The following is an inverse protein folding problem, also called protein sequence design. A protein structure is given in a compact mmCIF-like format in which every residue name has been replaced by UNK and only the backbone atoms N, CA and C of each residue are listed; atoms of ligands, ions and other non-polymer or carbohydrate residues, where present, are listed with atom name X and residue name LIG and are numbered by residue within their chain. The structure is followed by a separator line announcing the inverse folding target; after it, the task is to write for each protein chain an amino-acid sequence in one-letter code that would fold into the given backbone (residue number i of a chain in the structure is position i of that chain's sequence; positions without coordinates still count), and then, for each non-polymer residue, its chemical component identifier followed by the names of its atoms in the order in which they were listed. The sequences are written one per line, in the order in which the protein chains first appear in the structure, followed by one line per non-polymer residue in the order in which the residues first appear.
data_IF_263849218389
#
_entry.id   IF_263849218389
#
_cell.length_a   1.000
_cell.length_b   1.000
_cell.length_c   1.000
_cell.angle_alpha   90.00
_cell.angle_beta   90.00
_cell.angle_gamma   90.00
#
_symmetry.space_group_name_H-M   'P 1'
#
loop_
_entity.id
_entity.type
_entity.pdbx_description
1 polymer ?
#
# COMPACT_ATOMS: atom_id res chain seq x y z
N UNK A 1 -8.30 14.82 -9.20
CA UNK A 1 -8.01 14.31 -7.84
C UNK A 1 -6.74 14.77 -7.57
N UNK A 2 -6.01 15.22 -7.38
CA UNK A 2 -4.37 15.16 -7.22
C UNK A 2 -3.44 14.15 -6.26
N UNK A 3 -2.65 12.92 -7.37
CA UNK A 3 -2.22 12.00 -6.57
C UNK A 3 -0.79 12.30 -6.53
N UNK A 4 -0.24 11.60 -4.75
CA UNK A 4 1.27 12.24 -4.36
C UNK A 4 1.52 10.14 -4.24
N UNK A 5 2.79 10.32 -4.69
CA UNK A 5 3.32 9.16 -4.37
C UNK A 5 4.08 9.14 -2.19
N UNK A 6 3.89 8.30 -1.82
CA UNK A 6 4.74 8.42 -0.07
C UNK A 6 5.80 6.88 -0.02
N UNK A 7 6.68 6.95 -0.17
CA UNK A 7 7.86 6.29 -0.45
C UNK A 7 9.17 6.50 0.41
N UNK A 8 10.49 5.34 0.56
CA UNK A 8 11.45 5.35 1.87
C UNK A 8 11.58 4.14 1.90
N UNK A 9 13.04 4.28 2.79
CA UNK A 9 13.48 2.43 3.32
C UNK A 9 13.28 2.30 4.14
N UNK A 10 13.21 1.00 4.19
CA UNK A 10 12.82 0.19 5.70
C UNK A 10 12.96 1.40 6.95
N UNK A 11 11.75 1.62 7.93
CA UNK A 11 12.02 2.20 9.42
C UNK A 11 12.31 3.68 8.99
N UNK A 12 11.72 4.64 7.77
CA UNK A 12 12.03 5.66 7.67
C UNK A 12 10.34 6.45 7.72
N UNK A 13 9.88 5.77 8.40
CA UNK A 13 8.41 6.53 8.79
C UNK A 13 7.30 6.75 7.65
N UNK A 14 7.29 6.16 6.54
CA UNK A 14 6.55 6.36 5.43
C UNK A 14 5.01 6.28 6.05
N UNK A 15 4.82 4.97 6.91
CA UNK A 15 3.15 4.72 7.31
C UNK A 15 2.87 6.35 8.50
N UNK A 16 3.81 6.71 9.22
CA UNK A 16 3.57 7.94 10.27
C UNK A 16 3.65 9.31 9.14
N UNK A 17 3.75 9.22 7.65
CA UNK A 17 3.81 10.39 7.11
C UNK A 17 2.39 9.91 6.51
N UNK A 18 1.93 9.05 6.16
CA UNK A 18 0.75 8.36 5.19
C UNK A 18 -0.31 8.80 6.67
N UNK A 19 -0.23 8.76 7.71
CA UNK A 19 -1.34 8.74 8.56
C UNK A 19 -1.23 10.20 8.95
N UNK A 20 -0.33 10.72 8.95
CA UNK A 20 -0.10 12.76 9.11
C UNK A 20 -0.90 12.78 7.97
N UNK A 21 -1.13 12.92 6.31
CA UNK A 21 -1.45 13.23 5.32
C UNK A 21 -3.57 12.79 6.01
N UNK A 22 -3.73 11.31 6.12
CA UNK A 22 -4.95 10.89 6.90
C UNK A 22 -5.64 11.48 7.31
N UNK A 23 -4.85 12.26 8.65
CA UNK A 23 -5.54 13.22 9.50
C UNK A 23 -5.81 14.26 9.25
N UNK A 24 -5.63 14.64 8.14
CA UNK A 24 -5.53 16.07 7.37
C UNK A 24 -6.81 15.94 6.26
N UNK A 25 -7.53 14.73 5.98
CA UNK A 25 -8.44 14.25 5.15
C UNK A 25 -8.11 13.89 3.69
N UNK A 26 -6.89 13.53 3.91
CA UNK A 26 -6.56 12.83 2.55
C UNK A 26 -7.26 10.95 2.68
N UNK A 27 -7.43 10.71 1.47
CA UNK A 27 -7.40 9.72 1.22
C UNK A 27 -5.95 8.86 1.08
N UNK A 28 -5.76 7.67 2.39
CA UNK A 28 -4.82 7.50 1.91
C UNK A 28 -4.60 5.66 1.27
N UNK A 29 -4.15 5.73 0.71
CA UNK A 29 -4.32 4.31 0.14
C UNK A 29 -3.15 3.28 0.19
N UNK A 30 -2.83 1.95 1.01
CA UNK A 30 -1.49 1.42 1.74
C UNK A 30 -1.12 0.12 0.11
N UNK A 31 -0.58 0.57 -0.20
CA UNK A 31 -0.26 -0.51 -1.29
C UNK A 31 0.04 -1.63 -0.79
N UNK A 32 0.96 -1.83 0.38
CA UNK A 32 1.38 -3.06 1.00
C UNK A 32 0.12 -3.88 1.56
N UNK A 33 -0.58 -3.31 2.60
CA UNK A 33 -2.26 -3.59 2.29
C UNK A 33 -2.83 -4.36 1.41
N UNK A 34 -2.90 -3.15 0.72
CA UNK A 34 -3.47 -4.01 -0.91
C UNK A 34 -3.00 -5.12 -1.56
N UNK A 35 -1.70 -5.26 -1.71
CA UNK A 35 -1.01 -6.24 -1.79
C UNK A 35 -1.42 -7.33 -1.29
N UNK A 36 -1.83 -7.46 0.04
CA UNK A 36 -1.71 -9.02 0.60
C UNK A 36 -2.53 -8.84 0.67
N UNK A 37 -4.15 -8.30 0.56
CA UNK A 37 -5.38 -8.36 0.42
C UNK A 37 -5.53 -9.56 -0.83
N UNK A 38 -4.93 -8.39 -1.85
CA UNK A 38 -4.80 -9.60 -2.94
C UNK A 38 -4.13 -10.96 -3.42
N UNK A 39 -3.05 -11.15 -2.41
CA UNK A 39 -2.56 -12.53 -2.88
C UNK A 39 -3.68 -13.42 -1.63
N UNK A 40 -4.26 -12.86 -0.75
CA UNK A 40 -5.03 -13.77 0.48
C UNK A 40 -6.63 -14.21 -0.58
N UNK A 41 -7.17 -13.59 -1.13
CA UNK A 41 -8.56 -13.63 -2.03
C UNK A 41 -8.68 -13.39 -3.02
N UNK A 42 -7.39 -12.99 -3.92
CA UNK A 42 -7.12 -13.50 -5.64
C UNK A 42 -6.84 -14.44 -6.23
N UNK A 43 -7.16 -16.01 -6.32
CA UNK A 43 -6.02 -17.11 -6.70
C UNK A 43 -5.48 -16.82 -7.39
N UNK A 44 -6.33 -16.19 -8.61
CA UNK A 44 -5.31 -15.89 -10.40
C UNK A 44 -4.14 -15.35 -9.94
N UNK A 45 -4.20 -14.26 -9.41
CA UNK A 45 -2.85 -13.41 -9.13
C UNK A 45 -2.25 -14.02 -8.36
N UNK A 46 -2.33 -14.64 -6.99
CA UNK A 46 -1.36 -15.61 -5.89
C UNK A 46 -1.00 -16.47 -6.74
N UNK A 47 -1.06 -17.38 -7.75
CA UNK A 47 -0.60 -18.50 -8.29
C UNK A 47 0.54 -18.11 -9.53
N UNK A 48 -0.24 -16.85 -10.15
CA UNK A 48 0.71 -15.60 -10.93
C UNK A 48 2.14 -15.53 -10.60
N UNK A 49 1.70 -15.06 -9.03
CA UNK A 49 3.32 -14.96 -8.27
C UNK A 49 4.12 -15.60 -7.77
N UNK A 50 3.66 -17.07 -7.21
CA UNK A 50 4.12 -18.30 -6.91
C UNK A 50 5.11 -19.19 -7.92
N UNK A 51 4.32 -18.99 -9.21
CA UNK A 51 5.04 -19.29 -10.44
C UNK A 51 6.26 -18.80 -10.77
N UNK A 52 6.24 -17.32 -10.94
CA UNK A 52 6.93 -16.13 -11.30
C UNK A 52 8.90 -16.71 -10.60
#
# INVERSE_FOLDING_TARGET
MLRIGITGGLGSGKSTAARFFGDRGALVFDADVEAKLILQHHVPTRQAVIEA
#
